data_IF_983149517403
#
_entry.id   IF_983149517403
#
_cell.length_a   1.000
_cell.length_b   1.000
_cell.length_c   1.000
_cell.angle_alpha   90.00
_cell.angle_beta   90.00
_cell.angle_gamma   90.00
#
_symmetry.space_group_name_H-M   'P 1'
#
loop_
_entity.id
_entity.type
_entity.pdbx_description
1 polymer ?
#
# COMPACT_ATOMS: atom_id res chain seq x y z
N UNK A 1 -7.98 18.21 -8.09
CA UNK A 1 -7.32 17.93 -6.73
C UNK A 1 -5.58 17.52 -6.70
N UNK A 2 -4.65 18.02 -6.39
CA UNK A 2 -3.43 17.04 -6.56
C UNK A 2 -3.34 16.34 -5.44
N UNK A 3 -2.93 14.73 -5.75
CA UNK A 3 -3.13 13.99 -4.39
C UNK A 3 -1.57 14.16 -3.16
N UNK A 4 -2.15 14.32 -2.10
CA UNK A 4 -1.38 14.72 -0.77
C UNK A 4 -1.05 13.39 -0.80
N UNK A 5 0.79 12.96 -0.80
CA UNK A 5 1.56 12.10 -0.53
C UNK A 5 2.14 12.49 1.54
N UNK A 6 1.55 11.83 2.17
CA UNK A 6 1.83 11.61 3.60
C UNK A 6 3.11 10.56 3.94
N UNK A 7 4.49 10.77 4.20
CA UNK A 7 5.70 10.07 4.59
C UNK A 7 5.48 9.69 6.15
N UNK A 8 5.96 8.52 6.51
CA UNK A 8 6.57 8.15 7.54
C UNK A 8 7.24 7.28 7.60
N UNK A 9 8.58 7.31 8.66
CA UNK A 9 9.43 6.55 8.89
C UNK A 9 9.63 6.58 10.47
N UNK A 10 9.51 4.99 10.30
CA UNK A 10 9.52 4.09 11.85
C UNK A 10 10.88 3.13 11.92
N UNK A 11 11.74 3.07 13.14
CA UNK A 11 12.34 2.22 13.19
C UNK A 11 11.50 1.08 13.53
N UNK A 12 12.51 -0.12 13.42
CA UNK A 12 11.94 -1.68 13.27
C UNK A 12 12.87 -2.23 14.06
N UNK A 13 13.04 -3.47 14.92
CA UNK A 13 14.11 -3.90 15.62
C UNK A 13 15.75 -4.65 14.78
N UNK A 14 16.43 -4.67 15.11
CA UNK A 14 17.77 -5.08 14.43
C UNK A 14 17.93 -4.08 13.44
N UNK A 15 17.53 -2.53 13.78
CA UNK A 15 18.26 -1.50 13.15
C UNK A 15 17.30 -1.59 11.50
N UNK A 16 16.24 -2.41 11.19
CA UNK A 16 15.85 -2.17 10.23
C UNK A 16 14.89 -0.75 10.31
N UNK A 17 14.37 0.09 9.48
CA UNK A 17 13.39 1.14 9.22
C UNK A 17 12.51 0.27 8.83
N UNK A 18 11.39 0.74 8.36
CA UNK A 18 10.48 0.97 8.11
C UNK A 18 9.71 2.67 7.16
N UNK A 19 9.48 2.74 6.08
CA UNK A 19 9.61 3.44 5.45
C UNK A 19 7.72 3.31 4.87
N UNK A 20 7.02 4.13 5.12
CA UNK A 20 5.65 4.44 4.64
C UNK A 20 5.48 5.33 3.77
N UNK A 21 4.73 5.67 2.80
CA UNK A 21 3.77 6.35 1.78
C UNK A 21 2.20 6.29 1.92
N UNK A 22 1.72 7.00 2.12
CA UNK A 22 0.05 6.97 2.16
C UNK A 22 -0.51 8.07 1.35
N UNK A 23 -1.33 7.73 1.03
CA UNK A 23 -1.91 8.77 -0.08
C UNK A 23 -3.52 8.97 0.02
N UNK A 24 -4.46 9.89 0.07
CA UNK A 24 -5.71 10.13 -0.04
C UNK A 24 -6.29 9.81 -1.30
N UNK A 25 -7.37 9.35 -1.21
CA UNK A 25 -8.04 9.08 -2.43
C UNK A 25 -9.60 9.34 -1.86
N UNK A 26 -9.39 10.22 -0.85
CA UNK A 26 -10.85 10.67 -0.63
C UNK A 26 -11.82 11.15 -0.78
N UNK A 27 -12.92 11.30 -1.67
CA UNK A 27 -13.54 12.50 -2.04
C UNK A 27 -14.90 12.63 -1.01
N UNK A 28 -15.53 14.45 -0.72
CA UNK A 28 -16.46 14.62 -0.25
C UNK A 28 -17.49 13.87 -0.28
N UNK A 29 -17.94 13.31 0.47
CA UNK A 29 -19.14 12.49 0.30
C UNK A 29 -19.19 10.63 0.67
N UNK A 30 -18.12 10.36 -0.23
CA UNK A 30 -17.75 9.22 -0.10
C UNK A 30 -16.94 8.79 0.89
N UNK A 31 -16.73 7.41 1.40
CA UNK A 31 -16.22 6.66 1.87
C UNK A 31 -14.21 7.10 2.24
N UNK A 32 -14.09 6.96 3.42
CA UNK A 32 -12.45 7.14 2.84
C UNK A 32 -11.87 6.49 2.20
N UNK A 33 -11.06 6.64 1.33
CA UNK A 33 -10.12 5.71 0.50
C UNK A 33 -8.92 6.20 0.60
N UNK A 34 -7.43 5.18 0.76
CA UNK A 34 -6.36 5.51 0.91
C UNK A 34 -5.71 4.00 0.23
N UNK A 35 -4.60 4.69 -0.17
CA UNK A 35 -2.83 3.87 -0.58
C UNK A 35 -2.38 3.95 -0.04
N UNK A 36 -1.75 2.94 0.28
CA UNK A 36 -0.45 2.68 1.38
C UNK A 36 0.60 1.83 0.65
N UNK A 37 1.99 2.69 0.13
CA UNK A 37 2.73 1.13 0.29
C UNK A 37 4.25 1.43 1.07
N UNK A 38 4.35 0.27 1.83
CA UNK A 38 5.41 0.36 2.96
C UNK A 38 6.28 -0.64 2.56
N UNK A 39 8.00 -0.33 2.64
CA UNK A 39 9.08 -1.59 2.67
C UNK A 39 9.66 -1.30 3.94
N UNK A 40 9.72 -2.13 4.46
CA UNK A 40 11.40 -2.75 5.35
C UNK A 40 12.58 -2.45 4.74
N UNK A 41 13.62 -1.46 5.00
CA UNK A 41 14.88 -1.63 4.24
C UNK A 41 16.19 -1.68 5.62
N UNK A 42 17.05 -1.91 5.43
CA UNK A 42 18.33 -1.93 6.56
C UNK A 42 19.38 -1.28 5.90
N UNK A 43 19.81 -0.29 7.00
CA UNK A 43 20.62 0.65 6.56
C UNK A 43 22.11 -0.08 5.44
N UNK A 44 22.20 -1.52 6.35
CA UNK A 44 23.73 -2.22 5.85
C UNK A 44 23.77 -2.18 4.89
N UNK A 45 22.40 -2.52 3.73
CA UNK A 45 22.47 -2.54 2.32
C UNK A 45 23.17 -1.27 1.54
N UNK A 46 23.31 -0.18 2.24
CA UNK A 46 24.51 0.86 1.55
C UNK A 46 25.43 1.27 2.31
N UNK A 47 26.10 0.39 2.99
CA UNK A 47 26.99 0.46 4.42
C UNK A 47 28.35 0.20 3.14
N UNK A 48 28.52 -0.47 1.88
CA UNK A 48 29.24 -0.75 1.32
C UNK A 48 29.47 0.20 -0.47
N UNK A 49 27.90 1.02 -0.60
CA UNK A 49 27.87 1.82 -1.33
C UNK A 49 29.11 3.01 -1.40
N UNK A 50 29.37 3.48 -2.36
CA UNK A 50 30.10 4.53 -2.72
C UNK A 50 29.29 6.01 -3.07
N UNK A 51 28.36 6.04 -2.45
CA UNK A 51 27.04 6.78 -2.42
C UNK A 51 25.21 6.59 -1.97
N UNK A 52 26.14 6.45 0.01
CA UNK A 52 25.05 5.56 0.40
C UNK A 52 23.64 6.44 0.37
N UNK A 53 23.35 8.27 0.56
CA UNK A 53 22.52 8.83 0.42
C UNK A 53 21.65 9.24 -1.29
N UNK A 54 22.45 8.26 -2.07
CA UNK A 54 21.88 8.62 -3.55
C UNK A 54 21.18 7.13 -3.89
N UNK A 55 21.52 6.37 -3.24
CA UNK A 55 21.11 4.80 -3.03
C UNK A 55 19.87 4.87 -2.29
N UNK A 56 19.75 5.09 -1.04
CA UNK A 56 18.60 5.76 0.04
C UNK A 56 17.67 6.08 -0.79
N UNK A 57 17.75 7.21 -1.76
CA UNK A 57 17.23 8.21 -2.40
C UNK A 57 16.37 7.28 -3.57
N UNK A 58 16.94 6.44 -4.38
CA UNK A 58 16.57 5.51 -5.00
C UNK A 58 15.51 5.08 -4.47
N UNK A 59 15.66 4.33 -3.42
CA UNK A 59 14.26 3.73 -2.28
C UNK A 59 13.00 4.65 -2.61
N UNK A 60 13.59 5.85 -1.86
CA UNK A 60 12.19 6.93 -1.99
C UNK A 60 11.78 6.94 -3.50
N UNK A 61 12.50 7.18 -4.31
CA UNK A 61 12.17 7.51 -5.39
C UNK A 61 11.36 5.88 -6.31
N UNK A 62 11.70 5.23 -6.08
CA UNK A 62 11.20 3.88 -6.76
C UNK A 62 9.66 4.07 -6.03
N UNK A 63 9.79 3.94 -4.69
CA UNK A 63 8.35 4.22 -3.68
C UNK A 63 7.29 4.72 -4.72
N UNK A 64 7.81 6.34 -4.50
CA UNK A 64 7.00 7.61 -5.50
C UNK A 64 6.45 6.67 -7.01
N UNK A 65 7.32 6.77 -7.50
CA UNK A 65 7.29 5.65 -8.83
C UNK A 65 6.29 4.76 -8.99
N UNK A 66 6.12 3.75 -8.13
CA UNK A 66 5.15 2.51 -7.79
C UNK A 66 3.90 3.05 -7.35
N UNK A 67 3.82 4.12 -6.13
CA UNK A 67 2.61 4.94 -5.82
C UNK A 67 1.99 5.46 -6.93
N UNK A 68 2.47 6.68 -7.60
CA UNK A 68 2.20 7.47 -8.89
C UNK A 68 1.69 6.57 -10.22
N UNK A 69 2.61 5.74 -9.91
CA UNK A 69 1.81 4.50 -11.09
C UNK A 69 0.52 3.47 -10.70
N UNK A 70 0.24 3.17 -9.52
CA UNK A 70 -1.11 2.99 -8.63
C UNK A 70 -1.92 3.84 -8.87
N UNK A 71 -1.72 5.24 -8.71
CA UNK A 71 -2.93 6.03 -8.96
C UNK A 71 -3.24 6.17 -10.37
N UNK A 72 -2.45 6.34 -11.28
CA UNK A 72 -2.84 5.98 -12.49
C UNK A 72 -3.05 4.77 -13.45
N UNK A 73 -2.99 3.78 -12.96
CA UNK A 73 -4.00 2.84 -13.90
C UNK A 73 -5.18 2.59 -12.18
N UNK A 74 -6.30 2.65 -12.83
CA UNK A 74 -8.12 1.96 -12.21
C UNK A 74 -7.50 1.00 -11.64
N UNK A 75 -8.18 0.28 -10.50
CA UNK A 75 -8.05 -0.79 -10.09
C UNK A 75 -8.86 -1.57 -11.31
N UNK A 76 -8.06 -2.49 -11.75
CA UNK A 76 -8.99 -3.74 -12.25
C UNK A 76 -9.99 -4.01 -11.59
N UNK A 77 -11.45 -3.72 -11.94
CA UNK A 77 -12.54 -4.60 -10.82
C UNK A 77 -12.14 -5.73 -11.20
N UNK A 78 -11.60 -6.32 -9.83
CA UNK A 78 -11.44 -7.95 -9.62
C UNK A 78 -13.03 -8.33 -9.70
N UNK A 79 -13.25 -8.64 -10.85
CA UNK A 79 -14.69 -9.19 -10.87
C UNK A 79 -15.07 -10.34 -9.30
N UNK A 80 -15.88 -9.38 -8.90
CA UNK A 80 -16.13 -10.12 -7.51
C UNK A 80 -17.60 -11.29 -7.88
N UNK A 81 -16.54 -12.14 -7.95
CA UNK A 81 -17.41 -13.69 -8.27
C UNK A 81 -17.33 -14.40 -6.74
N UNK A 82 -18.14 -13.64 -5.64
CA UNK A 82 -18.45 -14.43 -4.63
C UNK A 82 -19.76 -14.60 -4.15
N UNK A 83 -20.61 -14.88 -5.49
CA UNK A 83 -22.24 -15.09 -5.39
C UNK A 83 -22.28 -16.90 -5.30
N UNK A 84 -21.52 -17.07 -4.09
CA UNK A 84 -21.65 -17.91 -2.83
C UNK A 84 -21.19 -17.68 -1.78
N UNK A 85 -22.25 -16.46 -1.31
CA UNK A 85 -22.17 -16.21 0.32
C UNK A 85 -23.17 -17.48 0.83
N UNK A 86 -23.08 -18.37 1.20
CA UNK A 86 -23.71 -19.80 1.59
C UNK A 86 -25.23 -19.23 2.03
N UNK A 87 -25.79 -19.17 0.99
CA UNK A 87 -27.37 -19.29 1.65
C UNK A 87 -27.36 -20.73 2.66
N UNK A 88 -28.27 -19.87 3.39
CA UNK A 88 -28.60 -20.81 4.55
C UNK A 88 -29.75 -22.23 4.30
N UNK A 89 -29.31 -22.89 4.45
CA UNK A 89 -30.87 -23.87 4.08
C UNK A 89 -31.29 -24.24 5.42
N UNK A 90 -32.01 -23.24 5.90
CA UNK A 90 -33.02 -23.79 6.46
C UNK A 90 -33.92 -24.82 5.85
N UNK A 91 -34.41 -25.98 5.86
CA UNK A 91 -35.36 -26.87 5.47
C UNK A 91 -36.13 -28.21 6.53
N UNK A 92 -36.72 -27.27 6.83
CA UNK A 92 -37.86 -28.29 7.67
C UNK A 92 -38.64 -28.88 6.77
N UNK A 93 -38.70 -30.30 6.79
CA UNK A 93 -40.03 -31.14 6.23
C UNK A 93 -39.57 -32.41 6.94
N UNK A 94 -39.67 -32.72 8.20
CA UNK A 94 -41.04 -33.64 8.05
C UNK A 94 -41.59 -34.19 7.08
N UNK A 95 -41.36 -35.93 7.24
CA UNK A 95 -42.01 -36.77 6.65
C UNK A 95 -41.49 -38.42 7.47
#
# INVERSE_FOLDING_TARGET
MKPIMSWACRELNDGWVMIGVDVSLSVPGEPEALLGYRRAVHPFHFDESDTPVIDFYSVIAEMTYRVQKCYGVGAQPLATSRACAFGGQDETASA
#
